data_IF_521050684290
#
_entry.id   IF_521050684290
#
_cell.length_a   1.000
_cell.length_b   1.000
_cell.length_c   1.000
_cell.angle_alpha   90.00
_cell.angle_beta   90.00
_cell.angle_gamma   90.00
#
_symmetry.space_group_name_H-M   'P 1'
#
loop_
_entity.id
_entity.type
_entity.pdbx_description
1 polymer ?
#
# COMPACT_ATOMS: atom_id res chain seq x y z
N UNK A 1 6.44 -15.07 -12.95
CA UNK A 1 5.70 -14.36 -13.78
C UNK A 1 5.39 -14.43 -14.91
N UNK A 2 4.58 -15.32 -15.44
CA UNK A 2 4.41 -14.85 -16.98
C UNK A 2 4.13 -13.42 -17.55
N UNK A 3 4.91 -13.35 -18.19
CA UNK A 3 5.31 -11.75 -18.74
C UNK A 3 4.46 -12.14 -20.44
N UNK A 4 3.73 -11.56 -20.88
CA UNK A 4 3.23 -11.60 -22.29
C UNK A 4 4.44 -11.38 -23.26
N UNK A 5 4.35 -11.42 -24.87
CA UNK A 5 5.67 -11.07 -25.62
C UNK A 5 5.24 -10.25 -25.88
N UNK A 6 4.72 -9.08 -25.26
CA UNK A 6 4.87 -7.39 -24.94
C UNK A 6 5.64 -6.72 -23.58
N UNK A 7 5.89 -7.42 -22.78
CA UNK A 7 6.43 -8.04 -21.41
C UNK A 7 5.26 -7.35 -20.49
N UNK A 8 4.02 -7.30 -21.10
CA UNK A 8 3.01 -7.01 -19.99
C UNK A 8 2.99 -8.34 -19.33
N UNK A 9 2.71 -8.26 -17.60
CA UNK A 9 1.96 -9.18 -17.14
C UNK A 9 0.49 -10.33 -17.08
N UNK A 10 0.86 -11.59 -17.30
CA UNK A 10 -0.13 -11.98 -18.12
C UNK A 10 -1.74 -11.87 -17.71
N UNK A 11 -2.47 -11.77 -18.83
CA UNK A 11 -3.85 -11.83 -18.28
C UNK A 11 -4.38 -12.63 -17.90
N UNK A 12 -3.50 -13.96 -17.79
CA UNK A 12 -3.94 -15.48 -16.95
C UNK A 12 -3.80 -15.59 -15.63
N UNK A 13 -3.77 -14.03 -14.15
CA UNK A 13 -3.65 -14.33 -13.31
C UNK A 13 -5.16 -14.63 -12.96
N UNK A 14 -5.79 -15.70 -12.13
CA UNK A 14 -6.81 -16.14 -11.60
C UNK A 14 -7.65 -14.66 -11.09
N UNK A 15 -7.12 -13.98 -10.17
CA UNK A 15 -7.49 -12.89 -9.68
C UNK A 15 -8.11 -11.99 -10.51
N UNK A 16 -7.34 -11.59 -11.89
CA UNK A 16 -7.53 -10.95 -12.08
C UNK A 16 -8.59 -10.67 -13.36
N UNK A 17 -9.13 -11.92 -13.47
CA UNK A 17 -10.00 -13.61 -14.47
C UNK A 17 -11.03 -12.38 -13.49
N UNK A 18 -10.85 -13.13 -12.46
CA UNK A 18 -12.87 -12.90 -11.23
C UNK A 18 -13.07 -11.22 -11.17
N UNK A 19 -12.15 -10.41 -11.13
CA UNK A 19 -12.67 -9.55 -10.90
C UNK A 19 -12.91 -8.76 -12.14
N UNK A 20 -12.51 -9.20 -13.08
CA UNK A 20 -13.01 -8.29 -14.77
C UNK A 20 -14.51 -8.96 -14.68
N UNK A 21 -14.76 -10.03 -14.25
CA UNK A 21 -16.04 -11.27 -14.56
C UNK A 21 -17.05 -10.14 -13.66
N UNK A 22 -16.83 -9.82 -12.05
CA UNK A 22 -17.17 -9.16 -10.66
C UNK A 22 -17.53 -7.73 -11.28
N UNK A 23 -17.35 -6.93 -12.07
CA UNK A 23 -16.92 -5.51 -11.82
C UNK A 23 -18.00 -5.08 -12.45
N UNK A 24 -19.24 -5.34 -12.86
CA UNK A 24 -20.03 -4.77 -13.23
C UNK A 24 -21.22 -4.59 -11.74
N UNK A 25 -21.07 -5.54 -10.87
CA UNK A 25 -22.26 -6.08 -9.89
C UNK A 25 -20.81 -5.62 -8.71
N UNK A 26 -19.92 -5.40 -8.67
CA UNK A 26 -18.77 -5.00 -7.21
C UNK A 26 -19.43 -4.24 -6.25
N UNK A 27 -19.74 -2.63 -6.77
CA UNK A 27 -20.36 -1.98 -6.37
C UNK A 27 -22.02 -2.22 -5.44
N UNK A 28 -22.97 -3.20 -6.32
CA UNK A 28 -23.88 -3.69 -5.06
C UNK A 28 -23.38 -4.80 -4.49
N UNK A 29 -22.51 -5.12 -4.18
CA UNK A 29 -21.98 -6.42 -3.00
C UNK A 29 -22.42 -6.06 -1.81
N UNK A 30 -22.80 -6.46 -0.83
CA UNK A 30 -22.98 -6.46 0.55
C UNK A 30 -21.20 -6.23 1.66
N UNK A 31 -20.66 -6.35 0.45
CA UNK A 31 -18.94 -6.74 1.26
C UNK A 31 -18.47 -4.99 1.03
N UNK A 32 -19.14 -4.38 0.13
CA UNK A 32 -18.67 -3.14 0.13
C UNK A 32 -19.35 -1.89 0.84
N UNK A 33 -20.78 -2.15 1.83
CA UNK A 33 -21.41 -1.68 2.59
C UNK A 33 -20.78 -2.43 4.07
N UNK A 34 -20.44 -3.54 4.45
CA UNK A 34 -19.88 -4.13 5.47
C UNK A 34 -18.94 -3.89 5.87
N UNK A 35 -17.55 -4.07 4.98
CA UNK A 35 -15.96 -4.00 4.81
C UNK A 35 -15.26 -2.82 4.43
N UNK A 36 -16.05 -2.42 2.90
CA UNK A 36 -15.30 -1.90 2.23
C UNK A 36 -15.35 -0.24 2.81
N UNK A 37 -16.56 0.45 3.19
CA UNK A 37 -17.41 1.29 3.68
C UNK A 37 -16.39 2.03 4.99
N UNK A 38 -16.48 0.85 6.41
CA UNK A 38 -15.90 1.19 6.88
C UNK A 38 -14.03 1.53 7.11
N UNK A 39 -13.81 0.41 6.27
CA UNK A 39 -12.04 0.29 6.09
C UNK A 39 -11.77 2.20 5.34
N UNK A 40 -12.55 2.27 4.33
CA UNK A 40 -12.28 3.93 3.60
C UNK A 40 -12.56 4.96 4.78
N UNK A 41 -13.26 4.54 5.49
CA UNK A 41 -13.91 5.50 6.07
C UNK A 41 -12.45 5.41 7.56
N UNK A 42 -11.85 4.40 7.76
CA UNK A 42 -10.86 4.89 9.26
C UNK A 42 -9.66 4.92 8.55
N UNK A 43 -9.44 4.64 7.50
CA UNK A 43 -8.71 5.40 6.25
C UNK A 43 -8.23 6.50 5.88
N UNK A 44 -9.12 7.11 5.72
CA UNK A 44 -9.22 8.69 5.78
C UNK A 44 -8.82 9.10 6.92
N UNK A 45 -10.25 8.83 7.62
CA UNK A 45 -9.88 9.63 9.27
C UNK A 45 -8.14 9.60 9.54
N UNK A 46 -7.26 8.41 9.26
CA UNK A 46 -6.20 8.14 9.84
C UNK A 46 -5.30 9.38 8.97
N UNK A 47 -5.42 9.09 7.81
CA UNK A 47 -4.87 10.32 6.77
C UNK A 47 -4.99 11.84 6.84
N UNK A 48 -6.57 11.86 7.46
CA UNK A 48 -6.29 13.23 7.70
C UNK A 48 -5.83 13.79 9.32
N UNK A 49 -6.00 13.05 10.12
CA UNK A 49 -5.72 12.79 11.83
C UNK A 49 -4.09 13.51 11.56
N UNK A 50 -3.22 12.13 11.01
CA UNK A 50 -1.50 11.86 10.95
C UNK A 50 -1.43 12.77 9.92
N UNK A 51 -1.99 13.26 8.87
CA UNK A 51 -1.61 13.43 7.83
C UNK A 51 -0.83 14.73 7.93
N UNK A 52 -0.46 15.59 6.70
CA UNK A 52 0.81 16.85 6.77
C UNK A 52 -0.07 17.77 6.79
N UNK A 53 0.17 19.11 7.74
CA UNK A 53 0.00 20.37 7.75
C UNK A 53 -1.34 20.98 6.06
N UNK A 54 -0.43 20.41 5.13
CA UNK A 54 -0.88 21.27 3.71
C UNK A 54 -1.62 19.87 3.29
N UNK A 55 -2.88 20.28 1.99
CA UNK A 55 -3.28 19.44 1.68
C UNK A 55 -2.75 18.35 0.45
N UNK A 56 -2.70 17.71 0.59
CA UNK A 56 -2.16 16.36 -0.76
C UNK A 56 -2.72 17.26 -1.96
N UNK A 57 -1.29 17.07 -3.05
CA UNK A 57 -1.54 17.43 -4.45
C UNK A 57 -2.10 16.60 -5.27
N UNK A 58 -2.12 15.20 -4.86
CA UNK A 58 -1.34 14.00 -5.92
C UNK A 58 -2.18 12.45 -4.84
N UNK A 59 -2.64 11.82 -5.25
CA UNK A 59 -3.03 11.02 -4.73
C UNK A 59 -3.73 9.93 -5.19
N UNK A 60 -2.55 8.42 -5.19
CA UNK A 60 -2.78 7.13 -5.88
C UNK A 60 -3.23 6.36 -4.80
N UNK A 61 -4.58 5.28 -5.85
CA UNK A 61 -5.02 4.36 -5.36
C UNK A 61 -4.71 2.87 -6.14
N UNK A 62 -3.83 2.43 -5.37
CA UNK A 62 -3.54 0.79 -6.37
C UNK A 62 -4.12 -0.43 -5.83
N UNK A 63 -4.44 -1.27 -6.45
CA UNK A 63 -5.65 -1.91 -6.56
C UNK A 63 -6.69 -1.07 -6.44
N UNK A 64 -6.97 0.05 -6.99
CA UNK A 64 -8.40 0.56 -6.82
C UNK A 64 -9.79 -0.10 -7.19
N UNK A 65 -9.72 -0.93 -8.01
CA UNK A 65 -10.86 -1.57 -8.26
C UNK A 65 -11.58 -0.42 -8.34
N UNK A 66 -12.94 -0.23 -8.50
CA UNK A 66 -14.09 0.36 -9.26
C UNK A 66 -13.52 2.08 -8.70
N UNK A 67 -12.71 2.29 -8.02
CA UNK A 67 -12.16 3.78 -7.50
C UNK A 67 -13.03 3.97 -6.33
N UNK A 68 -13.77 3.67 -5.45
CA UNK A 68 -14.66 3.56 -4.38
C UNK A 68 -14.10 4.49 -3.21
N UNK A 69 -12.63 4.25 -3.10
CA UNK A 69 -11.51 5.57 -1.97
C UNK A 69 -11.54 7.26 -2.76
N UNK A 70 -11.33 6.48 -4.05
CA UNK A 70 -10.99 8.08 -4.78
C UNK A 70 -12.22 9.11 -4.70
N UNK A 71 -13.07 7.70 -5.03
CA UNK A 71 -14.72 9.33 -4.56
C UNK A 71 -15.09 9.42 -3.36
N UNK A 72 -14.77 8.69 -2.50
CA UNK A 72 -14.62 9.72 -0.88
C UNK A 72 -13.50 10.72 -0.83
N UNK A 73 -12.03 10.15 -1.18
CA UNK A 73 -11.33 11.43 -1.24
C UNK A 73 -11.21 12.41 -2.03
N UNK A 74 -11.83 12.51 -3.05
CA UNK A 74 -12.37 13.54 -3.71
C UNK A 74 -12.94 14.25 -2.90
N UNK A 75 -14.29 14.31 -2.17
CA UNK A 75 -14.98 15.16 -1.50
C UNK A 75 -14.17 15.72 -0.32
N UNK A 76 -13.06 15.15 0.42
CA UNK A 76 -12.17 15.52 1.41
C UNK A 76 -11.03 16.62 0.74
N UNK A 77 -10.43 16.27 -0.34
CA UNK A 77 -9.62 17.18 -0.92
C UNK A 77 -9.96 17.38 -2.59
N UNK A 78 -10.95 18.46 -2.61
CA UNK A 78 -11.55 18.36 -3.87
C UNK A 78 -10.45 19.17 -5.01
N UNK A 79 -8.99 19.67 -4.63
CA UNK A 79 -8.18 20.05 -5.11
C UNK A 79 -6.99 19.01 -5.72
N UNK A 80 -6.96 17.89 -4.87
CA UNK A 80 -6.07 16.94 -5.42
C UNK A 80 -6.32 16.07 -6.20
N UNK A 81 -5.56 15.87 -7.28
CA UNK A 81 -5.01 15.08 -8.71
C UNK A 81 -5.39 13.56 -7.98
N UNK A 82 -6.47 12.92 -8.26
CA UNK A 82 -6.57 11.66 -8.25
C UNK A 82 -6.48 10.60 -9.12
N UNK A 83 -5.89 9.67 -9.05
CA UNK A 83 -5.07 8.70 -9.52
C UNK A 83 -5.21 7.52 -8.90
N UNK A 84 -5.41 6.77 -10.23
CA UNK A 84 -5.87 4.94 -10.05
C UNK A 84 -4.85 4.14 -10.55
N UNK A 85 -4.81 2.68 -10.35
CA UNK A 85 -4.76 1.76 -10.55
C UNK A 85 -4.70 0.18 -10.59
N UNK A 86 -5.65 -0.37 -11.63
CA UNK A 86 -6.25 -1.69 -10.77
C UNK A 86 -5.23 -2.53 -12.33
N UNK A 87 -5.32 -3.72 -11.93
CA UNK A 87 -5.11 -5.03 -13.21
C UNK A 87 -6.06 -5.25 -13.86
N UNK A 88 -7.56 -5.29 -13.39
CA UNK A 88 -8.39 -5.71 -13.63
C UNK A 88 -8.99 -4.84 -14.65
N UNK A 89 -8.94 -4.71 -16.45
CA UNK A 89 -9.96 -4.09 -17.20
C UNK A 89 -11.02 -3.49 -16.85
N UNK A 90 -11.72 -4.71 -16.73
CA UNK A 90 -13.17 -3.84 -16.22
C UNK A 90 -13.40 -3.33 -15.30
N UNK A 91 -12.67 -3.44 -14.29
CA UNK A 91 -13.19 -2.61 -12.81
C UNK A 91 -12.26 -0.91 -12.96
N UNK A 92 -11.42 -0.98 -14.52
CA UNK A 92 -10.50 0.34 -14.32
C UNK A 92 -12.00 1.20 -15.29
N UNK A 93 -12.96 0.33 -16.51
CA UNK A 93 -13.53 0.95 -17.12
C UNK A 93 -14.77 1.16 -16.22
N UNK A 94 -15.20 0.87 -15.07
CA UNK A 94 -16.11 1.01 -13.91
C UNK A 94 -15.63 2.42 -13.26
N UNK A 95 -14.26 2.05 -13.00
CA UNK A 95 -13.66 3.64 -11.93
C UNK A 95 -14.04 4.43 -12.89
N UNK A 96 -13.68 4.72 -14.22
CA UNK A 96 -14.02 5.90 -15.18
C UNK A 96 -15.32 6.50 -14.88
N UNK A 97 -15.84 5.39 -15.25
CA UNK A 97 -17.53 5.63 -15.52
C UNK A 97 -18.15 6.37 -13.96
N UNK A 98 -17.67 5.64 -12.76
CA UNK A 98 -18.28 6.17 -11.69
C UNK A 98 -17.53 7.20 -10.82
N UNK A 99 -16.23 7.89 -11.45
CA UNK A 99 -15.63 8.94 -10.83
C UNK A 99 -14.82 9.83 -12.10
N UNK A 100 -15.13 10.28 -12.96
CA UNK A 100 -14.79 11.25 -14.24
C UNK A 100 -13.61 12.07 -13.95
N UNK A 101 -13.97 12.86 -12.33
CA UNK A 101 -12.65 13.52 -12.14
C UNK A 101 -11.39 13.07 -11.59
N UNK A 102 -11.36 11.42 -11.94
CA UNK A 102 -10.32 10.91 -11.65
C UNK A 102 -9.22 9.64 -12.52
N UNK A 103 -8.29 10.12 -12.39
CA UNK A 103 -7.20 9.53 -13.65
C UNK A 103 -7.22 7.83 -13.30
N UNK A 104 -7.87 6.67 -14.27
CA UNK A 104 -7.24 5.32 -13.86
C UNK A 104 -6.68 5.01 -15.10
N UNK A 105 -5.45 3.91 -14.77
CA UNK A 105 -4.81 3.17 -15.56
C UNK A 105 -4.99 1.72 -15.12
N UNK A 106 -4.94 0.65 -16.57
CA UNK A 106 -4.42 -0.97 -15.86
C UNK A 106 -3.02 -0.83 -15.49
N UNK A 107 -2.76 -1.51 -14.54
CA UNK A 107 -1.19 -1.61 -14.24
C UNK A 107 -1.00 -2.42 -12.97
N UNK A 108 -0.14 -3.08 -13.01
CA UNK A 108 -0.01 -3.86 -11.43
C UNK A 108 0.65 -2.99 -10.26
N UNK A 109 1.05 -3.24 -9.13
CA UNK A 109 1.84 -3.16 -8.16
C UNK A 109 3.16 -2.93 -7.52
N UNK A 110 3.59 -3.91 -8.54
CA UNK A 110 5.06 -4.56 -8.79
C UNK A 110 5.66 -3.67 -10.10
N UNK A 111 4.78 -2.59 -10.56
CA UNK A 111 5.11 -1.54 -11.76
C UNK A 111 4.30 -0.87 -12.02
N UNK A 112 4.27 0.18 -11.44
CA UNK A 112 3.42 1.36 -11.45
C UNK A 112 3.65 2.26 -12.75
N UNK A 113 2.69 2.49 -13.46
CA UNK A 113 2.70 3.31 -14.57
C UNK A 113 2.78 4.98 -13.93
N UNK A 114 3.01 5.07 -13.47
CA UNK A 114 3.78 6.75 -12.60
C UNK A 114 5.02 7.07 -12.31
N UNK A 115 5.54 8.33 -12.37
CA UNK A 115 7.07 8.76 -12.28
C UNK A 115 7.10 9.03 -10.99
N UNK A 116 8.15 8.80 -10.73
CA UNK A 116 8.76 8.93 -9.55
C UNK A 116 8.88 10.37 -8.34
N UNK A 117 8.09 9.98 -7.26
CA UNK A 117 8.06 10.93 -6.56
C UNK A 117 7.01 12.36 -6.83
N UNK A 118 5.71 11.50 -7.42
CA UNK A 118 4.69 11.79 -8.01
C UNK A 118 3.33 12.54 -7.13
N UNK A 119 3.46 11.46 -6.05
CA UNK A 119 2.53 11.04 -5.15
C UNK A 119 2.79 11.43 -3.33
N UNK A 120 1.90 12.53 -3.20
CA UNK A 120 1.77 12.80 -1.61
C UNK A 120 1.50 12.05 -0.95
N UNK A 121 0.46 10.98 -1.15
CA UNK A 121 -0.76 10.18 -0.73
C UNK A 121 -0.94 8.96 -1.40
N UNK A 122 -0.30 7.45 -0.95
CA UNK A 122 -0.50 6.39 -1.43
C UNK A 122 -1.47 5.89 -0.82
N UNK A 123 -2.57 4.77 -1.18
CA UNK A 123 -3.42 4.49 -0.39
C UNK A 123 -3.26 2.92 -1.01
N UNK A 124 -3.51 1.38 -0.60
CA UNK A 124 -4.04 0.08 -1.59
C UNK A 124 -5.20 -0.30 0.32
N UNK A 125 -6.59 -0.62 -0.49
CA UNK A 125 -7.42 -1.23 0.58
C UNK A 125 -7.66 -2.79 -0.15
N UNK A 126 -7.41 -3.58 0.42
CA UNK A 126 -7.99 -5.09 0.58
C UNK A 126 -7.40 -5.47 -0.71
N UNK A 127 -6.50 -5.77 -1.60
CA UNK A 127 -5.67 -5.55 -2.54
C UNK A 127 -4.03 -6.05 -2.36
N UNK A 128 -3.41 -5.57 -1.09
CA UNK A 128 -2.55 -6.55 -1.18
C UNK A 128 -2.02 -7.94 -1.33
N UNK A 129 -3.06 -8.72 -0.52
CA UNK A 129 -2.82 -9.82 -0.59
C UNK A 129 -2.87 -10.88 -2.12
N UNK A 130 -3.33 -10.09 -3.14
CA UNK A 130 -3.70 -10.18 -4.64
C UNK A 130 -2.34 -9.79 -5.09
N UNK A 131 -1.06 -9.04 -4.82
CA UNK A 131 0.10 -9.19 -5.25
C UNK A 131 1.14 -9.87 -5.88
N UNK A 132 1.52 -10.54 -6.59
CA UNK A 132 2.68 -11.29 -6.75
C UNK A 132 3.91 -10.93 -6.04
N UNK A 133 4.47 -10.18 -5.80
CA UNK A 133 5.80 -9.61 -5.65
C UNK A 133 5.46 -8.39 -4.43
N UNK A 134 5.02 -8.79 -3.07
CA UNK A 134 4.61 -7.63 -2.48
C UNK A 134 6.08 -7.21 -1.80
N UNK A 135 6.86 -7.30 -1.57
CA UNK A 135 8.66 -6.16 -2.11
C UNK A 135 8.52 -5.52 -2.77
N UNK A 136 8.44 -5.65 -3.63
CA UNK A 136 8.73 -5.34 -5.68
C UNK A 136 7.80 -3.78 -5.24
N UNK A 137 6.06 -4.63 -5.44
CA UNK A 137 5.14 -3.43 -4.72
C UNK A 137 5.48 -2.80 -3.98
N UNK A 138 6.22 -2.80 -3.05
CA UNK A 138 6.16 -1.89 -1.53
C UNK A 138 7.15 -0.88 -2.55
N UNK A 139 8.54 -0.93 -2.93
CA UNK A 139 9.77 -0.55 -3.28
C UNK A 139 8.67 0.28 -4.58
N UNK A 140 7.87 -0.18 -5.58
CA UNK A 140 7.10 0.28 -6.41
C UNK A 140 6.45 1.50 -5.76
N UNK A 141 5.73 1.78 -4.69
CA UNK A 141 5.03 2.61 -4.08
C UNK A 141 6.08 3.40 -3.34
N UNK A 142 7.31 3.05 -2.94
CA UNK A 142 8.23 3.64 -1.89
C UNK A 142 8.63 4.47 -3.52
N UNK A 143 9.08 4.43 -4.87
CA UNK A 143 9.34 5.13 -5.84
C UNK A 143 9.05 6.42 -6.03
N UNK A 144 7.49 5.64 -6.28
CA UNK A 144 6.47 6.96 -6.55
C UNK A 144 5.95 7.87 -5.79
N UNK A 145 5.85 7.62 -4.35
CA UNK A 145 5.66 8.69 -3.04
C UNK A 145 7.11 9.75 -3.03
N UNK A 146 6.83 10.70 -2.87
CA UNK A 146 7.43 11.39 -2.59
C UNK A 146 7.83 11.55 -1.26
N UNK A 147 9.32 11.88 -1.01
CA UNK A 147 9.85 12.38 -0.04
C UNK A 147 8.81 12.77 1.61
N UNK A 148 8.96 12.12 2.79
CA UNK A 148 7.98 12.87 3.65
C UNK A 148 6.65 12.04 3.44
N UNK A 149 5.90 11.89 2.02
CA UNK A 149 4.74 11.17 1.72
C UNK A 149 4.18 10.18 2.25
N UNK A 150 2.82 9.79 2.69
CA UNK A 150 2.06 9.17 3.28
C UNK A 150 1.54 7.47 2.53
N UNK A 151 2.09 6.41 3.09
CA UNK A 151 1.32 5.29 2.72
C UNK A 151 0.68 5.03 2.93
N UNK A 152 -1.00 4.18 3.17
CA UNK A 152 -1.87 4.14 3.70
C UNK A 152 -2.12 2.45 3.32
N UNK A 153 -1.84 1.24 4.10
CA UNK A 153 -2.56 0.01 3.67
C UNK A 153 -3.44 -0.45 4.16
N UNK A 154 -4.35 -1.10 3.89
CA UNK A 154 -5.17 -1.61 4.26
C UNK A 154 -5.57 -2.96 3.86
N UNK A 155 -5.15 -4.27 4.96
CA UNK A 155 -5.43 -5.72 4.25
C UNK A 155 -5.72 -6.84 5.19
N UNK A 156 -6.26 -7.66 5.14
CA UNK A 156 -6.82 -8.65 6.10
C UNK A 156 -5.85 -9.23 7.10
N UNK A 157 -6.04 -9.07 8.14
CA UNK A 157 -5.31 -9.80 9.62
C UNK A 157 -5.50 -11.06 9.80
N UNK A 158 -3.92 -11.60 9.72
CA UNK A 158 -3.67 -12.69 9.55
C UNK A 158 -4.43 -14.13 10.55
N UNK A 159 -5.43 -14.41 11.43
CA UNK A 159 -5.32 -15.62 12.15
C UNK A 159 -6.18 -16.47 11.33
N UNK A 160 -7.12 -15.68 11.06
CA UNK A 160 -7.81 -17.06 10.32
C UNK A 160 -7.61 -16.62 8.50
N UNK A 161 -7.39 -16.12 8.14
CA UNK A 161 -7.41 -15.46 6.66
C UNK A 161 -5.61 -16.30 6.29
N UNK A 162 -5.05 -16.92 7.12
CA UNK A 162 -3.78 -17.64 6.69
C UNK A 162 -4.42 -19.28 6.30
N UNK A 163 -5.36 -19.73 6.82
CA UNK A 163 -5.91 -20.77 6.64
C UNK A 163 -6.76 -20.69 4.71
N UNK A 164 -7.23 -19.88 4.37
CA UNK A 164 -7.77 -19.33 3.17
C UNK A 164 -6.79 -18.86 1.84
N UNK A 165 -5.63 -18.23 2.11
CA UNK A 165 -5.20 -17.51 1.11
C UNK A 165 -3.65 -17.48 1.86
N UNK A 166 -2.42 -18.15 1.08
CA UNK A 166 -1.30 -18.32 1.47
C UNK A 166 -0.55 -16.68 0.88
N UNK A 167 -1.12 -16.16 0.74
CA UNK A 167 -0.23 -14.28 -0.11
C UNK A 167 -0.57 -13.73 1.35
N UNK A 168 -1.54 -13.83 2.03
CA UNK A 168 -1.68 -13.04 3.35
C UNK A 168 -0.83 -12.49 3.95
N UNK A 169 -0.18 -11.61 4.16
CA UNK A 169 1.07 -11.28 5.11
C UNK A 169 0.76 -11.20 6.82
N UNK A 170 2.22 -11.57 7.41
CA UNK A 170 1.22 -11.18 8.55
C UNK A 170 2.10 -9.64 9.18
N UNK A 171 1.79 -8.74 10.28
CA UNK A 171 2.30 -7.47 10.47
C UNK A 171 3.41 -7.35 10.16
N UNK A 172 4.15 -8.52 10.85
CA UNK A 172 5.50 -8.18 10.88
C UNK A 172 6.79 -8.44 9.39
N UNK A 173 5.66 -9.58 8.41
CA UNK A 173 6.50 -9.34 7.05
C UNK A 173 6.02 -7.70 6.78
N UNK A 174 5.02 -7.21 6.83
CA UNK A 174 4.26 -6.25 6.16
C UNK A 174 5.48 -4.63 6.79
N UNK A 175 5.87 -4.94 8.01
CA UNK A 175 6.71 -3.74 8.84
C UNK A 175 7.84 -4.50 7.94
N UNK A 176 8.51 -5.21 7.77
CA UNK A 176 9.85 -5.75 6.94
C UNK A 176 9.82 -5.17 5.48
N UNK A 177 9.04 -5.24 5.01
CA UNK A 177 8.55 -5.27 3.89
C UNK A 177 8.98 -2.99 3.84
N UNK A 178 8.28 -3.11 4.47
CA UNK A 178 8.11 -1.21 4.73
C UNK A 178 9.23 -0.55 5.33
N UNK A 179 9.83 -1.25 5.98
CA UNK A 179 11.34 -0.68 6.76
C UNK A 179 12.56 -0.81 5.81
N UNK A 180 12.42 -2.17 4.65
CA UNK A 180 13.47 -2.41 3.55
C UNK A 180 13.33 -1.14 2.43
N UNK A 181 12.03 -0.83 2.18
CA UNK A 181 11.57 -0.04 1.05
C UNK A 181 12.08 1.96 1.63
N UNK A 182 12.30 1.71 2.64
CA UNK A 182 12.49 3.18 3.11
C UNK A 182 11.44 4.01 4.22
N UNK A 183 10.19 3.09 4.28
CA UNK A 183 9.22 3.87 5.35
C UNK A 183 9.60 3.92 6.97
N UNK A 184 9.10 4.44 7.69
CA UNK A 184 8.51 4.89 8.75
C UNK A 184 7.50 4.59 9.21
N UNK A 185 7.10 3.23 10.03
CA UNK A 185 5.28 3.07 10.10
C UNK A 185 5.12 3.77 11.06
N UNK A 186 4.21 4.63 11.29
CA UNK A 186 3.54 5.79 12.01
C UNK A 186 2.43 5.59 13.05
N UNK A 187 1.46 4.36 12.70
CA UNK A 187 0.54 3.85 12.94
C UNK A 187 0.21 2.48 12.81
N UNK A 188 -0.33 1.87 13.60
CA UNK A 188 -1.76 0.49 12.92
C UNK A 188 -2.48 0.63 14.17
N UNK A 189 -3.73 0.63 13.08
CA UNK A 189 -4.64 0.24 13.70
C UNK A 189 -5.97 -0.91 13.15
N UNK A 190 -6.31 -1.74 14.32
CA UNK A 190 -7.33 -3.12 13.74
C UNK A 190 -8.80 -2.21 13.97
N UNK A 191 -8.86 -2.56 12.94
CA UNK A 191 -10.42 -2.99 12.61
C UNK A 191 -11.47 -4.03 12.30
N UNK A 192 -12.89 -4.30 13.06
CA UNK A 192 -14.00 -5.25 12.71
C UNK A 192 -13.63 -6.80 13.26
N UNK A 193 -13.26 -6.72 14.69
CA UNK A 193 -13.13 -8.13 15.70
C UNK A 193 -11.44 -8.30 15.36
N UNK A 194 -10.46 -7.60 14.44
CA UNK A 194 -9.13 -8.11 13.68
C UNK A 194 -9.14 -8.17 12.61
N UNK A 195 -9.79 -8.59 11.32
CA UNK A 195 -10.32 -8.98 10.82
C UNK A 195 -9.10 -7.83 9.97
N UNK A 196 -9.09 -6.44 9.83
CA UNK A 196 -8.14 -5.78 8.84
C UNK A 196 -7.29 -5.25 9.77
N UNK A 197 -6.34 -4.80 9.25
CA UNK A 197 -5.08 -3.84 9.84
C UNK A 197 -4.82 -3.66 8.81
N UNK A 198 -5.22 -1.64 9.11
CA UNK A 198 -4.89 -0.57 8.95
C UNK A 198 -2.96 -0.20 9.05
N UNK A 199 -2.38 0.11 7.74
CA UNK A 199 -0.77 0.43 8.56
C UNK A 199 -1.01 1.89 7.86
N UNK A 200 -0.83 2.52 8.56
CA UNK A 200 0.37 4.23 8.06
C UNK A 200 1.36 4.32 8.33
N UNK A 201 2.26 4.50 7.24
CA UNK A 201 3.68 4.48 7.05
C UNK A 201 3.87 5.70 6.01
N UNK A 202 5.17 6.37 6.95
CA UNK A 202 5.90 7.84 6.08
C UNK A 202 7.18 7.25 5.26
N UNK A 203 7.33 7.62 4.30
CA UNK A 203 8.72 7.94 3.50
C UNK A 203 9.73 8.67 4.02
N UNK A 204 10.44 7.69 4.54
CA UNK A 204 11.67 8.61 4.91
C UNK A 204 11.77 10.20 4.08
N UNK A 205 12.34 10.55 4.48
CA UNK A 205 13.43 12.10 3.84
C UNK A 205 14.80 11.91 3.38
N UNK A 206 15.42 12.04 2.48
CA UNK A 206 16.64 11.73 2.01
C UNK A 206 18.18 11.88 2.97
N UNK A 207 17.92 12.70 3.77
CA UNK A 207 18.45 13.33 5.25
C UNK A 207 17.73 13.40 6.47
N UNK A 208 17.06 12.12 6.50
CA UNK A 208 16.64 11.82 7.78
C UNK A 208 18.01 11.19 8.24
N UNK A 209 18.37 11.50 9.64
CA UNK A 209 19.60 10.93 10.34
C UNK A 209 19.35 9.35 10.54
N UNK A 210 20.56 8.78 10.39
CA UNK A 210 20.46 6.78 10.72
C UNK A 210 19.37 6.58 11.52
N UNK A 211 18.00 6.02 11.90
CA UNK A 211 16.93 5.87 12.65
C UNK A 211 17.14 4.65 12.80
N UNK A 212 17.32 3.81 13.57
CA UNK A 212 17.71 2.68 14.24
C UNK A 212 16.60 1.99 14.25
N UNK A 213 16.26 0.75 13.91
CA UNK A 213 15.05 0.40 14.38
C UNK A 213 15.04 -1.18 14.68
N UNK A 214 14.55 -1.79 15.73
CA UNK A 214 15.10 -3.25 16.65
C UNK A 214 13.50 -3.95 15.44
N UNK A 215 14.00 -5.25 14.93
CA UNK A 215 13.80 -5.99 14.13
C UNK A 215 14.06 -7.22 14.81
N UNK A 216 12.92 -8.19 15.52
CA UNK A 216 13.68 -9.38 16.38
C UNK A 216 14.30 -8.83 17.48
N UNK A 217 14.72 -8.21 18.28
CA UNK A 217 15.34 -7.58 19.18
C UNK A 217 17.08 -7.38 18.56
N UNK A 218 17.17 -7.19 17.13
CA UNK A 218 18.54 -7.14 16.50
C UNK A 218 18.32 -5.31 15.88
N UNK A 219 19.38 -4.77 16.61
CA UNK A 219 18.92 -3.56 15.92
C UNK A 219 19.73 -3.33 14.38
N UNK A 220 18.57 -2.47 13.72
CA UNK A 220 18.64 -2.38 11.69
C UNK A 220 19.44 -0.87 12.44
N UNK A 221 20.14 0.02 11.26
CA UNK A 221 20.66 0.98 11.07
C UNK A 221 20.12 1.04 9.27
N UNK A 222 19.55 2.21 9.16
CA UNK A 222 19.17 2.49 8.00
C UNK A 222 19.73 3.87 7.54
N UNK A 223 20.56 3.74 6.35
CA UNK A 223 21.65 4.30 5.83
C UNK A 223 20.74 4.80 4.11
N UNK A 224 20.92 5.86 3.62
CA UNK A 224 20.50 6.38 2.09
C UNK A 224 20.89 5.18 1.71
N UNK A 225 21.33 4.32 1.37
CA UNK A 225 21.97 3.32 0.69
C UNK A 225 21.18 1.78 1.21
N UNK A 226 20.65 1.74 2.00
CA UNK A 226 19.56 0.59 1.89
C UNK A 226 20.17 0.18 3.40
N UNK A 227 19.02 -0.54 3.68
CA UNK A 227 19.88 -1.50 5.33
C UNK A 227 21.57 -2.07 5.50
N UNK A 228 22.05 -2.10 5.85
CA UNK A 228 23.45 -2.42 6.35
C UNK A 228 22.91 -3.87 6.71
N UNK A 229 23.30 -5.04 6.14
CA UNK A 229 22.83 -6.43 6.51
C UNK A 229 23.84 -6.87 7.37
N UNK A 230 24.71 -6.55 8.35
CA UNK A 230 25.30 -6.68 9.31
C UNK A 230 24.86 -6.65 10.72
N UNK A 231 24.18 -7.39 11.58
CA UNK A 231 23.86 -7.02 13.27
C UNK A 231 25.31 -6.38 13.72
N UNK A 232 25.11 -5.56 14.05
CA UNK A 232 25.99 -4.53 14.70
C UNK A 232 26.56 -6.07 16.05
N UNK A 233 27.67 -6.51 15.84
CA UNK A 233 28.63 -7.57 16.74
C UNK A 233 28.85 -6.65 17.84
N UNK A 234 28.32 -7.47 18.81
CA UNK A 234 28.45 -6.80 20.17
C UNK A 234 29.51 -6.51 20.79
N UNK A 235 30.53 -5.38 20.45
CA UNK A 235 31.50 -5.09 21.52
C UNK A 235 31.96 -5.23 22.97
N UNK A 236 31.77 -6.53 23.25
CA UNK A 236 32.37 -6.36 24.56
C UNK A 236 33.62 -6.21 24.94
N UNK A 237 33.99 -4.93 25.29
CA UNK A 237 35.08 -4.57 26.14
C UNK A 237 35.32 -5.49 27.48
N UNK A 238 35.84 -6.56 27.72
CA UNK A 238 36.25 -7.48 28.74
C UNK A 238 37.18 -6.33 29.49
N UNK A 239 36.68 -5.46 30.52
CA UNK A 239 37.20 -4.50 31.60
C UNK A 239 37.75 -6.08 32.38
N UNK A 240 39.41 -6.20 32.25
CA UNK A 240 40.36 -6.68 33.20
C UNK A 240 40.68 -5.99 34.23
N UNK A 241 40.16 -5.78 35.24
CA UNK A 241 40.89 -5.82 36.67
C UNK A 241 41.55 -7.16 37.34
#
# INVERSE_FOLDING_TARGET
>A
MQIDDQGKPSRTNPDVKHFNQWALTYEQSIMQRLLFIPVHTKMLYLLVSEGTKESPKCILDVGCGTGRFLRVASVRWPQAQLLGVDPAEQMVLEAVRLNPRATFKVGFAESLPFPDESADIIVSSLSFHHWEDHQKGIHEIARVLRPGGLFCLADHNMLLAKLWREKVKSRKEIQTFMIKAGFTVRRRQELGLRFVLITLAQKCAPNASVQSYKIDGANYDYNLYGISSAPLEKNYEIQTD
#
